data_IF_907397157166
#
_entry.id   IF_907397157166
#
_cell.length_a   1.000
_cell.length_b   1.000
_cell.length_c   1.000
_cell.angle_alpha   90.00
_cell.angle_beta   90.00
_cell.angle_gamma   90.00
#
_symmetry.space_group_name_H-M   'P 1'
#
loop_
_entity.id
_entity.type
_entity.pdbx_description
1 polymer ?
#
# COMPACT_ATOMS: atom_id res chain seq x y z
N UNK A 1 6.26 -18.43 10.72
CA UNK A 1 5.76 -19.03 9.42
C UNK A 1 4.58 -18.07 9.28
N UNK A 2 3.76 -17.94 10.10
CA UNK A 2 2.17 -17.18 9.82
C UNK A 2 2.01 -15.72 9.24
N UNK A 3 3.52 -14.97 9.89
CA UNK A 3 3.71 -13.68 9.49
C UNK A 3 4.21 -13.66 7.87
N UNK A 4 4.30 -14.86 7.43
CA UNK A 4 4.82 -14.81 5.32
C UNK A 4 3.82 -15.11 4.70
N UNK A 5 2.66 -16.11 5.42
CA UNK A 5 1.39 -16.61 5.03
C UNK A 5 0.55 -15.82 4.93
N UNK A 6 0.13 -14.54 5.78
CA UNK A 6 -0.45 -13.33 5.98
C UNK A 6 0.06 -12.48 5.01
N UNK A 7 1.17 -11.87 4.97
CA UNK A 7 2.10 -10.94 4.38
C UNK A 7 1.95 -11.43 2.77
N UNK A 8 2.03 -12.69 2.31
CA UNK A 8 1.61 -12.93 0.92
C UNK A 8 0.60 -12.92 0.42
N UNK A 9 -0.87 -13.13 1.49
CA UNK A 9 -1.83 -13.34 1.01
C UNK A 9 -2.45 -11.98 0.69
N UNK A 10 -2.13 -10.94 1.90
CA UNK A 10 -2.03 -9.52 1.80
C UNK A 10 -1.73 -8.75 0.33
N UNK A 11 -0.51 -9.29 -0.18
CA UNK A 11 0.33 -8.97 -1.39
C UNK A 11 -0.80 -9.01 -2.41
N UNK A 12 -1.09 -10.30 -2.37
CA UNK A 12 -1.84 -10.37 -3.45
C UNK A 12 -3.44 -9.73 -3.81
N UNK A 13 -4.06 -9.49 -2.44
CA UNK A 13 -5.34 -8.80 -2.34
C UNK A 13 -5.09 -7.34 -3.20
N UNK A 14 -3.90 -6.91 -2.42
CA UNK A 14 -3.31 -5.78 -2.98
C UNK A 14 -3.15 -5.18 -4.21
N UNK A 15 -2.65 -6.85 -5.08
CA UNK A 15 -2.04 -6.54 -6.15
C UNK A 15 -3.74 -6.46 -7.30
N UNK A 16 -4.51 -7.29 -6.53
CA UNK A 16 -6.06 -7.44 -7.30
C UNK A 16 -6.62 -6.07 -7.42
N UNK A 17 -6.38 -5.77 -5.95
CA UNK A 17 -7.11 -3.80 -5.56
C UNK A 17 -6.59 -3.45 -6.62
N UNK A 18 -5.38 -3.03 -6.63
CA UNK A 18 -4.44 -2.37 -7.70
C UNK A 18 -4.88 -2.62 -9.27
N UNK A 19 -5.25 -4.17 -9.33
CA UNK A 19 -5.37 -4.23 -10.87
C UNK A 19 -7.10 -3.69 -11.21
N UNK A 20 -7.86 -3.50 -10.08
CA UNK A 20 -9.81 -3.15 -10.11
C UNK A 20 -9.66 -1.59 -10.22
N UNK A 21 -8.40 -1.08 -9.95
CA UNK A 21 -8.36 1.07 -9.35
C UNK A 21 -7.70 1.62 -10.66
N UNK A 22 -6.74 0.51 -11.34
CA UNK A 22 -5.82 0.94 -12.08
C UNK A 22 -6.03 0.61 -13.52
N UNK A 23 -6.41 1.51 -14.47
CA UNK A 23 -6.80 1.26 -16.36
C UNK A 23 -5.68 0.50 -16.82
N UNK A 24 -5.71 -0.34 -17.84
CA UNK A 24 -4.95 -1.21 -18.08
C UNK A 24 -3.63 -0.82 -18.40
N UNK A 25 -3.72 0.93 -19.69
CA UNK A 25 -2.53 1.46 -19.92
C UNK A 25 -1.78 1.95 -18.57
N UNK A 26 -2.25 1.80 -17.64
CA UNK A 26 -1.24 2.54 -16.69
C UNK A 26 -0.52 1.45 -16.07
N UNK A 27 -0.96 0.57 -15.90
CA UNK A 27 -0.81 -0.44 -14.83
C UNK A 27 0.97 -1.13 -14.49
N UNK A 28 1.85 -0.77 -15.75
CA UNK A 28 2.81 -1.12 -15.67
C UNK A 28 3.54 0.29 -14.89
N UNK A 29 3.33 1.34 -15.03
CA UNK A 29 3.77 2.45 -14.28
C UNK A 29 3.55 2.09 -12.45
N UNK A 30 2.15 1.74 -12.41
CA UNK A 30 1.52 1.84 -11.32
C UNK A 30 2.25 0.70 -10.20
N UNK A 31 2.17 -0.95 -10.81
CA UNK A 31 3.20 -1.74 -10.49
C UNK A 31 4.50 -1.37 -10.27
N UNK A 32 5.21 -0.67 -11.21
CA UNK A 32 6.53 0.18 -11.44
C UNK A 32 7.04 0.76 -10.48
N UNK A 33 6.08 1.87 -9.37
CA UNK A 33 6.16 2.50 -8.63
C UNK A 33 6.35 1.45 -7.02
N UNK A 34 4.90 0.63 -7.05
CA UNK A 34 4.96 -0.06 -5.61
C UNK A 34 6.30 -0.88 -5.79
N UNK A 35 6.79 -1.32 -6.97
CA UNK A 35 7.86 -1.99 -6.76
C UNK A 35 9.54 -1.50 -6.49
N UNK A 36 9.23 -0.50 -6.51
CA UNK A 36 10.31 1.00 -5.78
C UNK A 36 10.09 0.87 -4.40
N UNK A 37 8.96 1.16 -3.97
CA UNK A 37 9.06 1.14 -2.80
C UNK A 37 8.69 -0.23 -1.88
N UNK A 38 9.04 -0.97 -2.31
CA UNK A 38 9.40 -2.69 -2.21
C UNK A 38 10.59 -2.41 -1.98
N UNK A 39 11.49 -2.38 -2.79
CA UNK A 39 13.01 -2.24 -2.82
C UNK A 39 13.45 -1.27 -1.91
N UNK A 40 13.17 -0.42 -1.48
CA UNK A 40 13.33 0.21 -0.49
C UNK A 40 13.19 -0.33 0.64
N UNK A 41 12.06 -0.78 0.75
CA UNK A 41 11.83 -1.65 2.20
C UNK A 41 12.83 -2.57 2.16
N UNK A 42 13.26 -3.19 1.10
CA UNK A 42 14.22 -4.48 1.11
C UNK A 42 15.68 -3.89 1.48
N UNK A 43 16.01 -2.35 1.47
CA UNK A 43 17.40 -1.66 1.29
C UNK A 43 17.17 -1.46 2.86
N UNK A 44 15.97 -1.61 3.65
CA UNK A 44 16.33 -0.99 4.67
C UNK A 44 15.95 -2.00 6.05
N UNK A 45 15.70 -3.07 5.56
CA UNK A 45 15.60 -4.61 6.08
C UNK A 45 16.81 -5.22 7.00
N UNK A 46 17.42 -5.09 5.92
CA UNK A 46 19.16 -5.45 7.06
C UNK A 46 19.69 -4.41 7.82
N UNK A 47 19.66 -3.11 7.64
CA UNK A 47 19.78 -2.02 8.68
C UNK A 47 18.94 -2.52 10.15
N UNK A 48 17.86 -2.49 10.07
CA UNK A 48 16.60 -2.57 11.19
C UNK A 48 17.37 -4.03 11.80
N UNK A 49 17.56 -4.78 10.77
CA UNK A 49 18.24 -6.38 12.09
C UNK A 49 19.65 -6.03 12.54
N UNK A 50 20.52 -5.16 11.90
CA UNK A 50 21.86 -4.69 12.44
C UNK A 50 21.83 -3.65 13.79
N UNK A 51 20.61 -3.03 13.82
CA UNK A 51 20.19 -1.95 15.20
C UNK A 51 19.85 -3.00 16.13
N UNK A 52 18.91 -4.23 15.63
CA UNK A 52 18.34 -5.11 16.51
C UNK A 52 19.45 -5.31 17.68
N UNK A 53 20.16 -5.91 16.36
CA UNK A 53 21.57 -7.04 17.23
C UNK A 53 22.18 -5.74 18.46
N UNK A 54 22.16 -4.63 18.33
CA UNK A 54 23.10 -3.67 19.29
C UNK A 54 22.03 -3.50 20.44
N UNK A 55 20.48 -3.82 20.06
CA UNK A 55 20.15 -3.16 21.40
C UNK A 55 19.47 -4.74 22.22
N UNK A 56 18.16 -5.26 21.57
CA UNK A 56 17.37 -5.98 22.12
C UNK A 56 17.13 -7.19 20.48
N UNK A 57 17.20 -8.61 21.21
CA UNK A 57 16.79 -9.17 19.72
C UNK A 57 15.48 -8.43 19.03
N UNK A 58 13.94 -8.62 20.39
CA UNK A 58 12.99 -8.56 20.29
C UNK A 58 12.77 -7.31 19.51
N UNK A 59 13.08 -5.88 19.24
CA UNK A 59 13.25 -4.67 18.68
C UNK A 59 12.90 -4.38 17.68
N UNK A 60 13.52 -5.74 16.24
CA UNK A 60 13.04 -5.95 15.53
C UNK A 60 11.67 -6.24 14.72
N UNK A 61 11.40 -7.50 15.54
CA UNK A 61 9.62 -8.21 15.94
C UNK A 61 8.82 -6.82 16.32
N UNK A 62 9.16 -6.29 17.21
CA UNK A 62 8.59 -4.46 17.62
C UNK A 62 8.05 -3.42 16.40
N UNK A 63 9.55 -3.42 15.85
CA UNK A 63 9.20 -2.32 14.72
C UNK A 63 8.49 -3.37 12.98
N UNK A 64 8.57 -4.44 12.61
CA UNK A 64 7.99 -4.81 11.63
C UNK A 64 6.95 -4.54 12.07
N UNK A 65 6.28 -5.46 13.20
CA UNK A 65 4.76 -5.35 14.28
C UNK A 65 3.93 -4.01 13.91
N UNK A 66 5.11 -2.76 14.31
CA UNK A 66 4.18 -1.81 14.39
C UNK A 66 4.17 -0.88 12.71
N UNK A 67 4.71 -1.20 12.04
CA UNK A 67 4.70 -0.66 10.56
C UNK A 67 3.68 -1.56 9.87
N UNK A 68 2.92 -3.08 10.02
CA UNK A 68 1.85 -3.61 9.55
C UNK A 68 1.03 -3.41 10.58
N UNK A 69 0.72 -2.63 11.45
CA UNK A 69 -0.40 -2.48 12.23
C UNK A 69 -0.41 -0.90 11.52
N UNK A 70 0.59 0.27 11.25
CA UNK A 70 0.04 1.72 11.03
C UNK A 70 -0.35 1.34 9.17
N UNK A 71 0.28 -0.05 8.43
CA UNK A 71 -0.09 -0.23 6.83
C UNK A 71 -2.19 -0.76 7.06
N UNK A 72 -2.02 -1.53 7.82
CA UNK A 72 -3.45 -1.73 8.08
C UNK A 72 -4.42 -0.86 8.63
N UNK A 73 -3.98 -0.08 9.51
CA UNK A 73 -4.88 1.40 9.76
C UNK A 73 -4.77 2.08 8.92
N UNK A 74 -3.91 2.21 8.04
CA UNK A 74 -4.17 2.92 6.68
C UNK A 74 -5.18 2.95 5.67
N UNK A 75 -4.61 1.17 5.95
CA UNK A 75 -5.98 0.44 4.55
C UNK A 75 -7.27 0.50 5.15
N UNK A 76 -7.45 0.91 6.53
CA UNK A 76 -8.98 1.02 7.14
C UNK A 76 -9.15 2.78 6.94
N UNK A 77 -8.28 3.47 6.55
CA UNK A 77 -8.82 4.79 6.58
C UNK A 77 -8.59 5.00 5.21
N UNK A 78 -8.44 4.23 4.32
CA UNK A 78 -8.88 4.16 2.99
C UNK A 78 -10.18 3.74 2.89
N UNK A 79 -11.35 4.68 2.27
CA UNK A 79 -12.49 4.53 1.76
C UNK A 79 -12.79 3.33 0.60
N UNK A 80 -13.51 2.36 1.58
CA UNK A 80 -13.61 1.13 0.75
C UNK A 80 -14.04 1.09 -0.69
N UNK A 81 -13.32 0.82 -1.74
CA UNK A 81 -13.24 1.36 -2.94
C UNK A 81 -14.39 0.45 -3.84
N UNK A 82 -15.20 -0.24 -2.73
CA UNK A 82 -16.28 -0.81 -3.01
C UNK A 82 -18.13 0.02 -3.72
N UNK A 83 -17.91 0.17 -5.07
CA UNK A 83 -18.85 0.57 -5.67
C UNK A 83 -18.32 2.18 -6.71
N UNK A 84 -17.53 2.44 -6.50
CA UNK A 84 -17.38 3.63 -7.91
C UNK A 84 -17.03 2.90 -8.77
N UNK A 85 -17.92 3.46 -10.10
CA UNK A 85 -17.42 3.20 -11.45
C UNK A 85 -16.07 3.48 -11.84
N UNK A 86 -15.86 2.91 -12.10
CA UNK A 86 -13.70 2.96 -12.21
C UNK A 86 -13.74 3.51 -13.73
N UNK A 87 -13.47 5.07 -14.05
CA UNK A 87 -13.79 5.61 -15.19
C UNK A 87 -12.84 4.65 -16.16
N UNK A 88 -13.20 4.29 -17.35
CA UNK A 88 -12.52 3.94 -18.31
C UNK A 88 -11.19 4.63 -19.26
N UNK A 89 -10.98 5.69 -18.84
CA UNK A 89 -10.23 6.86 -19.17
C UNK A 89 -9.62 7.95 -18.65
N UNK A 90 -8.25 8.25 -18.09
CA UNK A 90 -8.12 9.14 -17.22
C UNK A 90 -8.42 10.25 -17.37
N UNK A 91 -9.06 11.41 -18.72
CA UNK A 91 -9.63 11.83 -18.24
C UNK A 91 -10.94 12.56 -17.39
N UNK A 92 -11.60 10.83 -17.36
CA UNK A 92 -12.96 10.96 -16.19
C UNK A 92 -12.36 10.96 -15.04
N UNK A 93 -11.08 10.18 -14.79
CA UNK A 93 -10.44 10.35 -13.41
C UNK A 93 -10.16 11.58 -12.98
N UNK A 94 -9.49 12.69 -13.77
CA UNK A 94 -8.92 13.66 -13.48
C UNK A 94 -10.50 14.91 -13.27
N UNK A 95 -11.31 14.58 -13.64
CA UNK A 95 -12.56 15.24 -13.17
C UNK A 95 -13.29 15.11 -12.22
N UNK A 96 -13.45 13.66 -11.55
CA UNK A 96 -13.68 13.39 -10.30
C UNK A 96 -13.07 13.83 -9.05
N UNK A 97 -11.66 14.18 -9.24
CA UNK A 97 -10.73 14.78 -8.53
C UNK A 97 -11.21 15.92 -8.16
N UNK A 98 -11.70 16.65 -9.05
CA UNK A 98 -11.85 18.13 -9.05
C UNK A 98 -13.23 18.26 -7.82
N UNK A 99 -14.32 17.11 -8.63
CA UNK A 99 -15.38 17.42 -7.30
C UNK A 99 -15.56 17.19 -5.93
N UNK A 100 -14.23 16.57 -5.61
CA UNK A 100 -13.90 16.03 -4.01
C UNK A 100 -13.65 17.27 -3.71
N UNK A 101 -12.80 18.61 -4.31
CA UNK A 101 -13.01 19.20 -3.70
C UNK A 101 -13.28 20.55 -3.40
N UNK A 102 -15.06 20.21 -4.05
CA UNK A 102 -15.66 21.22 -3.53
C UNK A 102 -17.03 20.66 -2.87
N UNK A 103 -16.87 19.58 -2.32
CA UNK A 103 -17.80 18.86 -0.90
C UNK A 103 -17.27 18.90 0.08
N UNK A 104 -15.99 19.15 0.20
CA UNK A 104 -15.17 19.09 1.37
C UNK A 104 -15.89 20.45 2.75
N UNK A 105 -16.26 21.50 1.72
CA UNK A 105 -16.53 23.02 2.32
C UNK A 105 -17.93 23.24 2.25
N UNK A 106 -19.10 21.90 2.46
CA UNK A 106 -20.46 22.24 3.36
C UNK A 106 -20.44 21.43 4.78
#
# INVERSE_FOLDING_TARGET
>A
MIIRFFGGFAFQLLYIQSTEIIPTTMRQLGVGSCTVAIRVGSVIAPFIREFSEWTHPAASMAMFGALMTFDAMLICLLPETKGVEIPDTLQEAAKIGNKQNETTEC
#
